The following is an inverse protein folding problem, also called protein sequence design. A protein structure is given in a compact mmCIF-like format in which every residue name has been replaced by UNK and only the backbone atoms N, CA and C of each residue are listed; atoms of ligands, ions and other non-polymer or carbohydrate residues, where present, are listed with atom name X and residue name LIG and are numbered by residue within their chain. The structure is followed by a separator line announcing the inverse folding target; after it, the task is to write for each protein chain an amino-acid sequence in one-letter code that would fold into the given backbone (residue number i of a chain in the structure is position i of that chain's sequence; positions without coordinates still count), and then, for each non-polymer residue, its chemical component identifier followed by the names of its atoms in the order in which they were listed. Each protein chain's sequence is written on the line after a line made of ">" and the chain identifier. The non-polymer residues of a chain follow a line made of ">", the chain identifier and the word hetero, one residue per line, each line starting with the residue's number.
data_IF_132235917213
#
_entry.id   IF_132235917213
#
_cell.length_a   1.000
_cell.length_b   1.000
_cell.length_c   1.000
_cell.angle_alpha   90.00
_cell.angle_beta   90.00
_cell.angle_gamma   90.00
#
_symmetry.space_group_name_H-M   'P 1'
#
loop_
_entity.id
_entity.type
_entity.pdbx_description
1 polymer ?
#
# COMPACT_ATOMS: atom_id res chain seq x y z
N UNK A 1 26.45 -13.89 -2.91
CA UNK A 1 25.34 -13.37 -3.02
C UNK A 1 24.32 -14.33 -1.84
N UNK A 2 24.16 -14.40 -0.86
CA UNK A 2 22.62 -15.95 -0.13
C UNK A 2 21.84 -15.53 -0.89
N UNK A 3 20.50 -16.47 -1.73
CA UNK A 3 19.32 -16.35 -2.25
C UNK A 3 18.78 -15.94 -0.94
N UNK A 4 18.03 -14.90 -1.66
CA UNK A 4 16.77 -14.25 -0.13
C UNK A 4 15.75 -15.86 -0.16
N UNK A 5 15.24 -16.16 1.10
CA UNK A 5 14.99 -17.07 1.11
C UNK A 5 13.67 -17.85 0.40
N UNK A 6 12.95 -16.35 0.20
CA UNK A 6 11.55 -16.26 -0.28
C UNK A 6 11.79 -16.27 -1.61
N UNK A 7 10.69 -17.37 -2.06
CA UNK A 7 10.40 -17.40 -3.54
C UNK A 7 10.13 -16.03 -4.04
N UNK A 8 10.73 -14.85 -4.74
CA UNK A 8 9.81 -14.03 -5.40
C UNK A 8 8.61 -14.88 -6.04
N UNK A 9 7.21 -15.09 -5.92
CA UNK A 9 6.41 -15.58 -6.72
C UNK A 9 6.82 -14.71 -8.04
N UNK A 10 6.41 -15.14 -9.22
CA UNK A 10 6.29 -14.29 -10.09
C UNK A 10 4.81 -14.44 -10.00
N UNK A 11 4.17 -15.05 -10.03
CA UNK A 11 2.69 -15.10 -9.98
C UNK A 11 2.03 -13.93 -9.54
N UNK A 12 1.24 -13.00 -10.01
CA UNK A 12 0.28 -11.93 -9.50
C UNK A 12 -0.92 -12.37 -9.34
N UNK A 13 -1.82 -12.44 -8.37
CA UNK A 13 -2.75 -12.51 -8.52
C UNK A 13 -4.00 -11.19 -8.57
N UNK A 14 -5.56 -11.44 -8.79
CA UNK A 14 -6.54 -10.22 -8.70
C UNK A 14 -6.98 -10.29 -7.68
N UNK A 15 -7.50 -9.34 -7.18
CA UNK A 15 -8.14 -8.98 -5.86
C UNK A 15 -9.62 -10.19 -5.56
N UNK A 16 -10.45 -10.70 -6.53
CA UNK A 16 -10.92 -11.70 -6.21
C UNK A 16 -10.35 -13.01 -5.93
N UNK A 17 -9.35 -13.40 -6.35
CA UNK A 17 -8.38 -14.45 -5.82
C UNK A 17 -7.82 -14.37 -4.64
N UNK A 18 -8.04 -13.27 -4.03
CA UNK A 18 -7.77 -13.33 -2.55
C UNK A 18 -7.97 -14.45 -1.51
N UNK A 19 -9.31 -14.96 -1.46
CA UNK A 19 -9.31 -16.84 -0.81
C UNK A 19 -8.61 -17.93 -1.28
N UNK A 20 -8.03 -17.89 -2.28
CA UNK A 20 -7.07 -18.58 -3.08
C UNK A 20 -5.52 -18.27 -2.27
N UNK A 21 -5.59 -16.60 -2.46
CA UNK A 21 -3.68 -16.50 -1.72
C UNK A 21 -3.83 -16.09 -0.31
N UNK A 22 -4.67 -16.09 0.81
CA UNK A 22 -4.66 -16.54 2.25
C UNK A 22 -4.60 -18.16 1.89
N UNK A 23 -5.20 -18.85 1.20
CA UNK A 23 -5.09 -20.14 1.54
C UNK A 23 -3.64 -20.75 1.70
N UNK A 24 -2.90 -20.33 0.72
CA UNK A 24 -1.17 -20.26 -0.14
C UNK A 24 -0.06 -19.81 0.99
N UNK A 25 -0.70 -18.80 1.89
CA UNK A 25 0.11 -17.76 2.42
C UNK A 25 -0.26 -17.97 3.71
N UNK A 26 -1.45 -18.44 4.62
CA UNK A 26 -2.19 -18.30 5.92
C UNK A 26 -2.38 -19.68 6.87
N UNK A 27 -1.96 -19.74 7.74
CA UNK A 27 -2.56 -21.05 8.45
C UNK A 27 -2.47 -20.35 9.48
N UNK A 28 -3.68 -21.25 10.16
CA UNK A 28 -4.25 -21.52 11.66
C UNK A 28 -2.89 -20.71 12.95
N UNK A 29 -1.41 -21.49 12.45
CA UNK A 29 -0.53 -21.32 13.14
C UNK A 29 0.53 -20.40 13.11
N UNK A 30 0.17 -19.15 12.26
CA UNK A 30 0.59 -17.55 12.13
C UNK A 30 -0.25 -17.07 12.73
N UNK A 31 -1.24 -17.08 13.45
CA UNK A 31 -1.51 -16.16 14.22
C UNK A 31 -1.03 -16.48 16.12
N UNK A 32 -0.12 -15.26 16.34
CA UNK A 32 0.65 -15.01 17.74
C UNK A 32 -0.39 -14.42 18.68
N UNK A 33 -0.54 -14.69 19.84
CA UNK A 33 -0.87 -13.64 21.23
C UNK A 33 -0.30 -12.91 21.87
N UNK A 34 -0.63 -11.73 22.38
CA UNK A 34 0.19 -10.97 23.38
C UNK A 34 -0.71 -11.35 24.78
N UNK A 35 0.15 -10.79 25.65
CA UNK A 35 -0.22 -10.72 26.95
C UNK A 35 -1.70 -9.99 27.52
N UNK A 36 -2.18 -9.21 26.21
CA UNK A 36 -3.08 -8.33 26.78
C UNK A 36 -4.71 -9.11 26.19
N UNK A 37 -4.62 -10.48 25.33
CA UNK A 37 -5.61 -11.13 24.44
C UNK A 37 -5.59 -10.96 23.60
N UNK A 38 -4.93 -9.93 22.92
CA UNK A 38 -4.78 -9.66 21.18
C UNK A 38 -3.93 -10.47 20.46
N UNK A 39 -4.63 -10.90 19.10
CA UNK A 39 -3.29 -12.63 18.35
C UNK A 39 -3.50 -11.27 16.89
N UNK A 40 -2.35 -11.04 16.48
CA UNK A 40 -1.89 -10.89 15.50
C UNK A 40 -0.98 -12.21 14.39
N UNK A 41 -1.73 -11.78 13.33
CA UNK A 41 -1.21 -12.53 12.08
C UNK A 41 0.47 -11.95 12.17
N UNK A 42 1.15 -13.06 12.10
CA UNK A 42 3.03 -13.39 12.01
C UNK A 42 3.17 -13.88 10.52
N UNK A 43 2.92 -13.15 10.44
CA UNK A 43 3.46 -13.32 8.25
C UNK A 43 3.91 -11.76 7.78
N UNK A 44 4.60 -11.46 6.74
CA UNK A 44 5.21 -10.29 6.00
C UNK A 44 3.67 -10.19 5.53
N UNK A 45 3.39 -8.49 5.90
CA UNK A 45 2.55 -8.21 5.09
C UNK A 45 2.66 -6.72 4.63
N UNK A 46 3.01 -6.67 3.13
CA UNK A 46 2.99 -4.98 2.62
C UNK A 46 2.05 -4.63 1.53
N UNK A 47 1.93 -2.88 1.94
CA UNK A 47 0.84 -2.37 0.62
C UNK A 47 1.77 -1.28 0.38
N UNK A 48 1.71 -0.96 -0.93
CA UNK A 48 1.96 0.30 -1.57
C UNK A 48 1.27 0.34 -3.02
N UNK A 49 1.34 1.80 -3.46
CA UNK A 49 0.63 2.38 -4.94
C UNK A 49 1.30 2.99 -5.14
N UNK A 50 0.84 3.01 -7.05
CA UNK A 50 1.27 4.01 -7.78
C UNK A 50 0.44 5.20 -8.25
N UNK A 51 0.83 5.94 -8.20
CA UNK A 51 -0.12 7.33 -8.53
C UNK A 51 0.51 7.92 -9.71
N UNK A 52 0.01 8.62 -10.33
CA UNK A 52 0.08 9.83 -11.40
C UNK A 52 -0.42 11.52 -10.61
N UNK A 53 0.22 12.20 -11.57
CA UNK A 53 0.01 13.36 -10.95
C UNK A 53 -0.61 14.29 -12.31
N UNK A 54 -1.54 14.98 -12.09
CA UNK A 54 -1.88 15.97 -12.82
C UNK A 54 -2.16 17.18 -12.33
N UNK A 55 -2.65 18.64 -12.97
CA UNK A 55 -2.82 20.01 -12.77
C UNK A 55 -4.48 19.92 -12.73
N UNK A 56 -5.02 20.23 -11.81
CA UNK A 56 -6.30 21.16 -12.41
C UNK A 56 -6.50 22.69 -12.19
N UNK A 57 -7.32 23.37 -13.37
CA UNK A 57 -7.51 24.70 -13.32
C UNK A 57 -8.77 25.32 -12.25
N UNK A 58 -8.95 26.54 -12.30
CA UNK A 58 -10.08 26.94 -11.18
C UNK A 58 -11.71 26.45 -12.09
N UNK A 59 -11.20 26.10 -13.72
CA UNK A 59 -12.72 25.84 -14.38
C UNK A 59 -13.01 23.92 -14.10
N UNK A 60 -12.01 23.15 -13.45
CA UNK A 60 -11.82 22.29 -13.38
C UNK A 60 -11.10 21.13 -14.55
N UNK A 61 -10.97 21.64 -15.57
CA UNK A 61 -9.88 21.25 -16.50
C UNK A 61 -8.43 20.44 -16.32
N UNK A 62 -8.07 19.52 -17.04
CA UNK A 62 -6.74 18.82 -16.21
C UNK A 62 -6.06 18.88 -16.95
N UNK A 63 -4.69 18.73 -16.54
CA UNK A 63 -3.62 19.61 -17.43
C UNK A 63 -2.37 18.22 -16.89
N UNK A 64 -1.48 17.76 -17.96
CA UNK A 64 -0.48 16.72 -17.60
C UNK A 64 0.78 17.63 -17.16
N UNK A 65 1.84 17.27 -16.17
CA UNK A 65 3.02 18.31 -16.13
C UNK A 65 3.69 18.88 -17.22
N UNK A 66 3.68 18.23 -18.26
CA UNK A 66 4.17 18.82 -19.46
C UNK A 66 3.11 20.24 -20.05
N UNK A 67 2.27 20.16 -20.02
CA UNK A 67 1.08 20.93 -20.52
C UNK A 67 1.33 22.43 -19.28
N UNK A 68 1.35 21.88 -18.21
CA UNK A 68 0.86 22.72 -16.72
C UNK A 68 2.33 23.79 -16.92
N UNK A 69 3.88 23.40 -17.02
CA UNK A 69 4.72 24.34 -17.28
C UNK A 69 4.62 24.71 -18.68
N UNK A 70 4.08 24.48 -19.84
CA UNK A 70 3.90 25.12 -21.00
C UNK A 70 2.77 26.67 -20.83
N UNK A 71 2.14 26.31 -19.95
CA UNK A 71 1.33 27.49 -19.37
C UNK A 71 1.64 28.71 -18.26
N UNK A 72 2.90 28.28 -17.60
CA UNK A 72 3.85 29.00 -16.80
C UNK A 72 3.86 28.56 -15.92
N UNK A 73 3.65 27.27 -15.04
CA UNK A 73 3.74 26.35 -14.22
C UNK A 73 3.34 26.82 -12.92
N UNK A 74 4.16 27.41 -11.77
CA UNK A 74 3.87 28.28 -10.75
C UNK A 74 3.11 28.99 -10.54
N UNK A 75 3.12 30.53 -11.84
CA UNK A 75 2.48 31.08 -12.03
C UNK A 75 1.11 31.09 -12.45
N UNK A 76 0.41 29.85 -12.60
CA UNK A 76 -1.02 29.44 -12.58
C UNK A 76 -1.37 29.26 -11.66
N UNK A 77 -2.66 29.32 -11.49
CA UNK A 77 -3.42 29.23 -10.20
C UNK A 77 -3.92 27.79 -9.95
N UNK A 78 -3.23 26.96 -11.15
CA UNK A 78 -3.43 25.33 -11.09
C UNK A 78 -3.32 24.51 -9.57
N UNK A 79 -4.35 23.88 -9.41
CA UNK A 79 -3.86 22.59 -8.46
C UNK A 79 -3.52 21.36 -9.20
N UNK A 80 -2.68 20.80 -7.88
CA UNK A 80 -1.76 19.55 -8.40
C UNK A 80 -2.81 18.55 -7.46
N UNK A 81 -3.10 18.07 -7.91
CA UNK A 81 -3.63 16.65 -8.07
C UNK A 81 -3.32 15.21 -7.93
N UNK A 82 -3.50 14.27 -7.26
CA UNK A 82 -3.03 12.92 -7.09
C UNK A 82 -3.85 11.78 -7.89
N UNK A 83 -3.72 10.81 -8.90
CA UNK A 83 -4.63 9.96 -8.53
C UNK A 83 -3.63 8.57 -8.74
N UNK A 84 -4.67 7.55 -8.00
CA UNK A 84 -4.02 6.19 -7.40
C UNK A 84 -4.47 5.21 -9.08
N UNK A 85 -3.47 4.89 -9.53
CA UNK A 85 -3.83 4.13 -10.82
C UNK A 85 -3.40 2.36 -10.73
N UNK A 86 -3.08 2.21 -9.51
CA UNK A 86 -2.42 0.68 -9.01
C UNK A 86 -2.07 0.80 -8.03
N UNK A 87 -2.21 -0.15 -7.04
CA UNK A 87 -2.13 -0.47 -5.43
C UNK A 87 -1.50 -2.00 -5.60
N UNK A 88 -0.54 -2.81 -5.11
CA UNK A 88 -0.15 -4.31 -4.36
C UNK A 88 -0.25 -4.39 -3.42
N UNK A 89 -0.45 -5.76 -2.99
CA UNK A 89 -0.97 -6.13 -1.63
C UNK A 89 0.07 -6.82 -1.45
N UNK A 90 1.12 -6.97 -0.58
CA UNK A 90 1.79 -8.36 -0.51
C UNK A 90 2.03 -9.36 1.20
N UNK A 91 1.84 -10.63 0.56
CA UNK A 91 1.24 -11.33 1.80
C UNK A 91 1.91 -12.40 1.44
N UNK A 92 2.83 -12.82 2.77
CA UNK A 92 4.04 -13.74 2.36
C UNK A 92 4.41 -14.56 1.32
N UNK A 93 5.20 -13.48 0.47
CA UNK A 93 5.50 -14.02 -0.66
C UNK A 93 4.74 -13.07 -1.77
N UNK A 94 3.31 -13.58 -1.68
CA UNK A 94 2.51 -13.47 -2.61
C UNK A 94 2.35 -12.20 -2.99
N UNK A 95 2.14 -11.58 -4.17
CA UNK A 95 1.21 -10.34 -4.11
C UNK A 95 -0.39 -10.41 -5.18
N UNK A 96 -1.16 -9.57 -4.47
CA UNK A 96 -2.18 -9.17 -5.25
C UNK A 96 -1.94 -7.52 -5.85
N UNK A 97 -2.49 -7.93 -7.18
CA UNK A 97 -2.75 -6.32 -8.03
C UNK A 97 -3.93 -5.68 -7.91
N UNK A 98 -4.64 -4.70 -8.19
CA UNK A 98 -5.69 -3.84 -8.13
C UNK A 98 -5.57 -3.04 -8.82
N UNK A 99 -6.59 -2.40 -8.86
CA UNK A 99 -6.86 -0.88 -10.03
C UNK A 99 -7.66 0.35 -9.49
N UNK A 100 -8.57 -0.30 -8.62
CA UNK A 100 -9.43 0.47 -7.96
C UNK A 100 -9.60 1.00 -6.55
N UNK A 101 -10.34 1.32 -5.92
CA UNK A 101 -10.40 1.45 -4.17
C UNK A 101 -11.54 0.92 -4.19
N UNK A 102 -12.70 0.39 -4.37
CA UNK A 102 -13.31 -0.58 -4.74
C UNK A 102 -12.54 -2.55 -4.77
N UNK A 103 -11.80 -2.35 -5.25
CA UNK A 103 -11.18 -3.40 -5.30
C UNK A 103 -10.78 -3.43 -3.89
N UNK A 104 -9.85 -2.74 -3.73
CA UNK A 104 -9.15 -2.42 -2.09
C UNK A 104 -10.19 -3.00 -1.35
N UNK A 105 -11.01 -2.14 -1.10
CA UNK A 105 -12.33 -2.64 -0.39
C UNK A 105 -12.36 -3.20 0.17
N UNK A 106 -12.82 -3.81 -1.35
CA UNK A 106 -13.90 -4.90 -1.37
C UNK A 106 -12.84 -6.32 -0.95
N UNK A 107 -11.53 -6.38 -1.23
CA UNK A 107 -10.59 -7.35 -0.65
C UNK A 107 -10.23 -7.69 0.74
N UNK A 108 -10.08 -6.21 1.29
CA UNK A 108 -9.93 -6.10 2.45
C UNK A 108 -11.29 -6.81 3.40
N UNK A 109 -12.01 -6.28 3.20
CA UNK A 109 -13.60 -7.09 4.02
C UNK A 109 -13.35 -8.31 3.85
N UNK A 110 -13.29 -9.11 2.75
CA UNK A 110 -13.15 -10.40 2.10
C UNK A 110 -12.03 -11.23 3.11
N UNK A 111 -10.79 -10.52 3.22
CA UNK A 111 -9.35 -10.98 4.15
C UNK A 111 -10.07 -10.78 5.49
N UNK A 112 -11.02 -9.54 6.35
CA UNK A 112 -11.14 -9.80 7.58
C UNK A 112 -12.85 -10.86 7.72
N UNK A 113 -12.96 -11.57 6.56
CA UNK A 113 -14.44 -12.06 7.13
C UNK A 113 -13.68 -13.93 7.23
N UNK A 114 -12.55 -14.31 6.10
CA UNK A 114 -12.07 -15.33 5.98
C UNK A 114 -11.18 -15.53 6.89
N UNK A 115 -10.37 -14.74 7.75
CA UNK A 115 -9.41 -14.68 8.91
C UNK A 115 -10.39 -14.64 9.74
N UNK A 116 -11.66 -14.10 10.09
CA UNK A 116 -12.48 -13.92 11.47
C UNK A 116 -12.23 -12.86 12.30
N UNK A 117 -11.05 -11.66 11.34
CA UNK A 117 -10.77 -10.53 12.58
C UNK A 117 -11.57 -10.10 13.14
N UNK A 118 -10.97 -9.15 14.24
CA UNK A 118 -11.70 -8.33 15.02
C UNK A 118 -10.61 -7.56 15.59
N UNK A 119 -10.87 -6.17 16.27
CA UNK A 119 -10.21 -5.31 16.87
C UNK A 119 -9.27 -5.96 17.94
N UNK A 120 -9.71 -7.86 18.37
CA UNK A 120 -8.50 -8.21 19.27
C UNK A 120 -7.80 -9.21 18.26
N UNK A 121 -8.09 -9.61 16.71
CA UNK A 121 -7.30 -10.40 16.17
C UNK A 121 -7.37 -10.20 15.02
N UNK A 122 -5.94 -9.33 14.88
CA UNK A 122 -5.76 -8.45 13.56
C UNK A 122 -4.47 -8.83 12.83
N UNK A 123 -4.51 -8.27 11.38
CA UNK A 123 -3.44 -8.23 10.50
C UNK A 123 -2.98 -7.25 10.52
N UNK A 124 -1.34 -7.02 10.48
CA UNK A 124 -0.63 -6.08 9.85
C UNK A 124 -0.06 -5.48 9.05
N UNK A 125 -0.31 -4.58 8.30
CA UNK A 125 -0.07 -4.02 6.95
C UNK A 125 1.15 -3.39 7.29
N UNK A 126 1.82 -3.26 6.52
CA UNK A 126 3.42 -2.40 6.53
C UNK A 126 3.62 -1.73 5.51
N UNK A 127 2.94 -0.03 5.46
CA UNK A 127 3.43 0.68 4.36
C UNK A 127 4.61 1.60 4.35
N UNK A 128 5.75 1.80 3.19
CA UNK A 128 6.42 2.60 3.43
C UNK A 128 5.95 3.65 3.38
N UNK A 129 6.15 5.00 4.50
CA UNK A 129 6.13 6.18 4.49
C UNK A 129 4.53 6.82 4.86
N UNK A 130 3.66 5.36 5.50
CA UNK A 130 2.10 5.46 5.24
C UNK A 130 1.01 7.33 5.18
N UNK A 131 2.13 8.08 5.73
CA UNK A 131 1.64 9.34 6.00
C UNK A 131 1.26 10.15 3.96
N UNK A 132 1.73 9.11 3.33
CA UNK A 132 1.23 9.07 1.95
C UNK A 132 0.01 8.46 1.46
N UNK A 133 0.30 7.32 1.20
CA UNK A 133 -1.19 6.28 1.13
C UNK A 133 -2.03 6.90 1.84
N UNK A 134 -2.00 6.88 2.95
CA UNK A 134 -3.14 7.19 4.48
C UNK A 134 -3.93 8.17 3.29
N UNK A 135 -3.75 9.31 2.66
CA UNK A 135 -4.32 10.08 2.28
C UNK A 135 -5.27 10.00 1.53
N UNK A 136 -4.81 8.79 0.45
CA UNK A 136 -5.92 8.21 -0.40
C UNK A 136 -6.81 7.36 0.16
N UNK A 137 -6.68 6.51 1.05
CA UNK A 137 -7.83 5.43 1.79
C UNK A 137 -8.18 5.76 3.03
N UNK A 138 -8.03 6.97 4.00
CA UNK A 138 -8.37 7.06 5.13
C UNK A 138 -10.01 7.00 5.04
N UNK A 139 -10.91 7.96 3.91
CA UNK A 139 -12.17 8.36 4.28
C UNK A 139 -12.68 6.96 3.72
N UNK A 140 -12.28 5.85 2.85
CA UNK A 140 -12.83 4.66 2.71
C UNK A 140 -12.67 3.72 3.45
N UNK A 141 -11.98 3.45 4.73
CA UNK A 141 -12.24 2.36 5.52
C UNK A 141 -12.93 3.50 6.99
N UNK A 142 -13.55 2.50 8.31
CA UNK A 142 -14.18 2.69 9.14
C UNK A 142 -12.90 2.54 10.06
N UNK A 143 -12.42 3.72 10.84
CA UNK A 143 -11.38 3.76 11.67
C UNK A 143 -11.90 3.59 13.07
N UNK A 144 -11.36 2.15 13.81
CA UNK A 144 -11.73 2.00 15.28
C UNK A 144 -10.52 3.11 15.93
N UNK A 145 -9.33 3.24 15.38
CA UNK A 145 -8.38 3.95 15.89
C UNK A 145 -7.46 4.40 15.40
N UNK A 146 -6.81 5.85 15.12
CA UNK A 146 -5.86 6.31 14.33
C UNK A 146 -5.25 6.94 15.42
N UNK A 147 -3.70 6.47 15.18
CA UNK A 147 -2.48 7.52 15.96
C UNK A 147 -1.61 8.25 15.44
N UNK A 148 -1.46 9.08 15.45
CA UNK A 148 -0.84 9.74 14.23
C UNK A 148 0.15 10.86 15.35
N UNK A 149 1.58 11.50 14.62
CA UNK A 149 2.13 12.38 15.04
C UNK A 149 1.98 13.84 15.18
N UNK A 150 0.99 14.04 14.01
CA UNK A 150 0.07 15.11 13.49
C UNK A 150 -0.81 15.07 12.44
N UNK A 151 -1.49 15.71 11.94
CA UNK A 151 -2.23 15.63 11.29
C UNK A 151 -2.45 14.79 9.88
N UNK A 152 -1.07 14.58 9.52
CA UNK A 152 -1.00 13.98 8.33
C UNK A 152 0.07 12.93 8.29
N UNK A 153 0.68 12.78 9.98
CA UNK A 153 1.53 11.32 9.44
C UNK A 153 0.99 10.20 10.78
N UNK A 154 0.14 9.49 10.64
CA UNK A 154 -0.10 8.81 11.08
C UNK A 154 0.85 7.63 11.33
N UNK A 155 1.08 7.18 12.53
CA UNK A 155 2.41 6.08 12.82
C UNK A 155 1.57 4.73 12.39
N UNK A 156 0.12 4.59 12.96
CA UNK A 156 -0.54 3.36 12.63
C UNK A 156 -2.36 3.87 12.67
N UNK A 157 -3.49 3.03 11.97
CA UNK A 157 -4.61 3.23 11.60
C UNK A 157 -5.27 1.81 12.12
N UNK A 158 -5.90 1.43 12.89
CA UNK A 158 -7.18 0.13 12.83
C UNK A 158 -8.00 0.20 12.12
N UNK A 159 -8.48 -0.59 11.60
CA UNK A 159 -10.24 -0.62 11.23
C UNK A 159 -10.85 -1.56 12.42
N UNK A 160 -12.36 -1.27 11.87
CA UNK A 160 -13.25 -1.95 12.89
C UNK A 160 -13.09 -3.48 12.77
N UNK A 161 -12.79 -3.62 11.67
CA UNK A 161 -12.96 -4.74 11.42
C UNK A 161 -11.75 -5.58 11.39
N UNK A 162 -10.74 -5.09 12.33
CA UNK A 162 -9.44 -5.65 12.53
C UNK A 162 -8.10 -5.68 11.65
N UNK A 163 -8.11 -4.84 10.30
CA UNK A 163 -7.18 -4.62 9.59
C UNK A 163 -6.41 -3.35 10.40
N UNK A 164 -5.07 -3.47 10.59
CA UNK A 164 -4.39 -2.56 11.16
C UNK A 164 -2.83 -2.56 9.84
N UNK A 165 -2.59 -1.19 9.78
CA UNK A 165 -1.97 -0.09 8.81
C UNK A 165 -0.31 0.41 9.69
N UNK A 166 0.69 0.12 9.98
CA UNK A 166 1.62 0.49 10.14
C UNK A 166 2.56 1.48 9.34
N UNK A 167 3.22 2.15 9.40
CA UNK A 167 4.34 3.19 8.81
C UNK A 167 5.53 2.17 8.90
N UNK A 168 6.28 2.00 8.68
CA UNK A 168 7.79 0.90 8.36
C UNK A 168 8.45 1.87 8.61
N UNK A 169 8.74 3.07 7.49
CA UNK A 169 9.17 3.88 7.64
C UNK A 169 10.02 4.67 8.99
N UNK A 170 8.83 4.94 10.06
CA UNK A 170 9.15 5.10 11.13
C UNK A 170 9.71 4.30 12.26
N UNK A 171 9.50 3.00 11.79
CA UNK A 171 9.90 1.60 12.81
C UNK A 171 11.84 1.39 11.89
N UNK A 172 12.26 2.35 11.51
CA UNK A 172 13.89 2.26 10.54
C UNK A 172 13.99 3.30 10.82
N UNK A 173 13.49 4.34 10.16
CA UNK A 173 14.23 5.89 10.03
C UNK A 173 14.45 5.96 8.80
N UNK A 174 14.74 4.87 7.89
CA UNK A 174 15.30 4.51 6.28
C UNK A 174 14.47 4.45 5.15
N UNK A 175 14.81 5.38 4.10
CA UNK A 175 14.28 4.99 2.82
C UNK A 175 14.32 3.51 2.26
N UNK A 176 13.69 2.86 1.85
CA UNK A 176 13.45 1.46 1.21
C UNK A 176 15.20 1.16 0.65
N UNK A 177 15.33 2.26 -0.41
CA UNK A 177 16.82 1.88 -0.65
C UNK A 177 18.03 1.81 0.77
N UNK A 178 18.09 2.37 1.89
CA UNK A 178 18.89 2.38 2.36
C UNK A 178 18.38 1.23 3.50
N UNK A 179 17.40 0.91 3.57
CA UNK A 179 17.05 -0.66 4.37
C UNK A 179 17.75 -1.72 3.68
N UNK A 180 17.67 -1.81 2.28
CA UNK A 180 17.97 -2.95 1.34
C UNK A 180 19.60 -3.12 1.21
N UNK A 181 20.29 -1.66 1.57
CA UNK A 181 21.55 -1.81 1.59
C UNK A 181 22.15 -2.30 2.66
N UNK A 182 21.73 -2.01 4.23
CA UNK A 182 22.20 -2.34 5.71
C UNK A 182 21.66 -3.79 6.05
N UNK A 183 20.69 -4.55 4.52
CA UNK A 183 20.57 -5.87 5.39
C UNK A 183 21.44 -6.55 5.32
N UNK A 184 22.37 -7.52 6.44
CA UNK A 184 23.05 -8.09 6.42
C UNK A 184 23.30 -9.60 5.78
N UNK A 185 21.88 -10.29 6.18
CA UNK A 185 21.97 -11.30 5.52
C UNK A 185 21.11 -11.77 4.34
N UNK A 186 20.42 -11.18 4.00
CA UNK A 186 19.80 -11.03 2.86
C UNK A 186 19.91 -9.21 1.87
N UNK A 187 20.69 -8.98 1.45
CA UNK A 187 20.56 -7.60 0.56
C UNK A 187 19.74 -7.95 -0.58
N UNK A 188 18.99 -6.70 -0.69
CA UNK A 188 18.16 -6.58 -1.19
C UNK A 188 18.02 -5.23 -2.00
N UNK A 189 18.57 -5.18 -3.42
CA UNK A 189 17.95 -3.59 -3.87
C UNK A 189 17.24 -2.70 -3.98
N UNK A 190 16.54 -1.72 -3.94
CA UNK A 190 15.44 -0.99 -4.18
C UNK A 190 14.87 -1.29 -5.98
N UNK A 191 14.27 -1.90 -6.52
CA UNK A 191 13.52 -2.09 -7.35
C UNK A 191 13.18 -0.39 -8.34
N UNK A 192 13.83 -0.19 -9.36
CA UNK A 192 13.67 1.20 -9.78
C UNK A 192 12.89 0.65 -10.61
N UNK A 193 11.43 1.11 -11.60
CA UNK A 193 10.55 0.79 -12.59
C UNK A 193 10.85 1.81 -13.40
N UNK A 194 11.05 1.32 -15.01
CA UNK A 194 10.90 2.51 -15.89
C UNK A 194 9.59 3.53 -16.35
N UNK A 195 8.79 3.42 -15.22
CA UNK A 195 7.83 4.47 -15.00
C UNK A 195 7.97 5.70 -15.39
N UNK A 196 7.61 6.33 -16.90
CA UNK A 196 7.46 7.43 -16.96
C UNK A 196 6.09 8.26 -16.14
N UNK A 197 6.68 9.10 -15.51
CA UNK A 197 5.60 9.88 -14.69
C UNK A 197 5.11 11.54 -15.39
N UNK A 198 5.80 11.14 -16.20
CA UNK A 198 5.00 12.67 -16.66
C UNK A 198 3.61 11.85 -17.77
N UNK A 199 3.51 10.88 -18.02
CA UNK A 199 1.96 10.19 -18.62
C UNK A 199 1.18 9.77 -17.36
N UNK A 200 0.15 11.01 -17.70
CA UNK A 200 -1.24 10.77 -17.19
C UNK A 200 -1.76 9.13 -16.98
N UNK A 201 -1.76 8.51 -15.98
CA UNK A 201 -2.51 6.74 -16.17
C UNK A 201 -3.74 7.07 -14.96
N UNK A 202 -4.69 5.83 -15.36
CA UNK A 202 -5.88 5.70 -14.49
C UNK A 202 -5.91 4.15 -14.65
N UNK A 203 -7.11 3.82 -14.17
CA UNK A 203 -6.79 2.18 -14.18
C UNK A 203 -7.38 1.61 -14.71
N UNK A 204 -7.63 2.16 -16.11
CA UNK A 204 -7.58 1.13 -17.58
C UNK A 204 -6.46 1.13 -18.58
N UNK A 205 -5.67 2.35 -17.89
CA UNK A 205 -4.43 2.24 -18.45
C UNK A 205 -3.84 1.12 -18.18
N UNK A 206 -3.10 0.07 -19.50
CA UNK A 206 -2.22 -0.63 -19.61
C UNK A 206 -1.53 -0.99 -18.76
N UNK A 207 -1.18 -1.50 -17.78
CA UNK A 207 0.27 -2.20 -17.17
C UNK A 207 0.79 -2.66 -18.58
N UNK A 208 2.20 -2.00 -18.57
CA UNK A 208 3.47 -2.44 -19.16
C UNK A 208 3.78 -3.90 -18.65
N UNK A 209 4.51 -4.77 -19.46
CA UNK A 209 4.84 -6.23 -18.92
C UNK A 209 5.89 -5.55 -18.95
#
# INVERSE_FOLDING_TARGET
>A
MKKIPFALHTETFAPKDIQKVLSLAVNDKNFTGNNKGEKFLNVPVSFDIETTSFYRDVYGETYTYDRYIKLGGKQTKMEKCSLMYVWQFGINGYCVIGRTWEEFVTMLDNISDILNLSEKKRIIIYVHNLAYEFQFFRELLQWAKVFSIDLRKPIYGITENGIEFRCSYLLSGYSLAKLGEQLHKYKCEKLVGDLDYSLLRHSETPLTQ
#
